data_IF_338016975966
#
_entry.id   IF_338016975966
#
_cell.length_a   1.000
_cell.length_b   1.000
_cell.length_c   1.000
_cell.angle_alpha   90.00
_cell.angle_beta   90.00
_cell.angle_gamma   90.00
#
_symmetry.space_group_name_H-M   'P 1'
#
loop_
_entity.id
_entity.type
_entity.pdbx_description
1 polymer ?
#
# COMPACT_ATOMS: atom_id res chain seq x y z
N UNK A 1 3.19 -36.90 -23.83
CA UNK A 1 2.24 -35.11 -23.66
C UNK A 1 2.85 -34.72 -22.36
N UNK A 2 3.58 -33.37 -21.98
CA UNK A 2 4.21 -32.88 -21.38
C UNK A 2 2.15 -32.65 -20.60
N UNK A 3 2.65 -32.76 -19.08
CA UNK A 3 1.70 -32.42 -18.20
C UNK A 3 1.90 -30.54 -17.78
N UNK A 4 1.50 -29.93 -18.66
CA UNK A 4 1.62 -28.16 -18.19
C UNK A 4 0.79 -28.28 -16.49
N UNK A 5 1.71 -28.33 -15.85
CA UNK A 5 1.66 -28.06 -14.19
C UNK A 5 1.13 -26.53 -14.27
N UNK A 6 -0.20 -26.32 -13.84
CA UNK A 6 -1.08 -25.59 -13.20
C UNK A 6 -0.08 -24.67 -11.89
N UNK A 7 -0.20 -23.06 -12.38
CA UNK A 7 1.07 -22.53 -10.94
C UNK A 7 0.12 -22.89 -10.16
N UNK A 8 0.50 -22.85 -8.97
CA UNK A 8 0.01 -23.37 -7.61
C UNK A 8 -0.38 -21.81 -7.14
N UNK A 9 -1.97 -21.75 -6.90
CA UNK A 9 -3.12 -20.90 -6.82
C UNK A 9 -3.03 -20.10 -5.22
N UNK A 10 -1.49 -20.49 -4.42
CA UNK A 10 -1.63 -19.62 -3.36
C UNK A 10 -0.50 -19.71 -3.37
N UNK A 11 0.36 -18.83 -4.15
CA UNK A 11 1.62 -17.68 -3.41
C UNK A 11 1.36 -16.50 -3.28
N UNK A 12 1.16 -16.76 -1.61
CA UNK A 12 1.58 -15.44 -1.04
C UNK A 12 2.01 -14.46 -1.73
N UNK A 13 2.05 -13.04 -1.85
CA UNK A 13 2.94 -12.00 -1.98
C UNK A 13 4.38 -12.25 -1.49
N UNK A 14 5.55 -11.79 -2.01
CA UNK A 14 6.20 -11.67 -1.23
C UNK A 14 6.63 -10.13 -0.52
N UNK A 15 5.92 -10.11 0.35
CA UNK A 15 5.64 -8.83 1.39
C UNK A 15 7.01 -8.43 2.30
N UNK A 16 7.13 -7.46 2.91
CA UNK A 16 7.80 -7.02 3.94
C UNK A 16 7.26 -8.20 5.44
N UNK A 17 8.29 -8.26 5.89
CA UNK A 17 8.08 -9.40 7.37
C UNK A 17 7.19 -8.69 8.29
N UNK A 18 7.08 -7.30 8.06
CA UNK A 18 6.07 -6.60 9.08
C UNK A 18 5.00 -6.36 8.58
N UNK A 19 4.60 -6.87 7.13
CA UNK A 19 3.16 -6.97 7.05
C UNK A 19 2.77 -8.31 6.30
N UNK A 20 3.49 -9.60 7.35
CA UNK A 20 2.80 -10.63 6.92
C UNK A 20 1.90 -11.01 7.26
N UNK A 21 0.75 -11.81 6.15
CA UNK A 21 -0.43 -11.62 6.31
C UNK A 21 -1.09 -10.83 6.15
N UNK A 22 -0.90 -9.74 5.06
CA UNK A 22 -1.25 -8.88 4.65
C UNK A 22 -2.13 -9.54 3.46
N UNK A 23 -3.19 -9.04 3.26
CA UNK A 23 -4.04 -9.96 1.96
C UNK A 23 -5.04 -8.52 1.80
N UNK A 24 -4.61 -7.97 -0.39
CA UNK A 24 -5.57 -7.31 -0.50
C UNK A 24 -6.20 -7.65 -1.97
N UNK A 25 -7.75 -7.49 -2.07
CA UNK A 25 -8.30 -7.81 -3.23
C UNK A 25 -9.06 -6.69 -3.44
N UNK A 26 -9.28 -6.90 -5.13
CA UNK A 26 -9.77 -5.49 -6.06
C UNK A 26 -11.46 -6.13 -6.18
N UNK A 27 -12.11 -5.56 -6.33
CA UNK A 27 -13.40 -6.05 -6.58
C UNK A 27 -13.93 -5.70 -7.78
N UNK A 28 -14.92 -6.11 -8.96
CA UNK A 28 -14.88 -5.86 -10.19
C UNK A 28 -15.56 -4.23 -9.90
N UNK A 29 -16.19 -3.21 -8.89
CA UNK A 29 -16.61 -2.59 -8.70
C UNK A 29 -15.31 -1.03 -8.03
N UNK A 30 -13.77 -1.88 -8.28
CA UNK A 30 -12.67 -1.00 -7.60
C UNK A 30 -12.68 -1.07 -6.16
N UNK A 31 -13.41 -1.35 -5.65
CA UNK A 31 -13.75 -1.29 -3.49
C UNK A 31 -12.44 -2.04 -3.75
N UNK A 32 -11.28 -1.47 -2.71
CA UNK A 32 -10.11 -2.14 -1.90
C UNK A 32 -10.37 -3.26 -0.37
N UNK A 33 -10.49 -4.16 -0.43
CA UNK A 33 -10.75 -5.30 0.24
C UNK A 33 -9.40 -5.83 1.58
N UNK A 34 -9.06 -4.85 2.42
CA UNK A 34 -8.00 -5.45 2.95
C UNK A 34 -7.48 -6.03 4.35
N UNK A 35 -7.42 -6.86 4.70
CA UNK A 35 -7.23 -7.53 6.29
C UNK A 35 -6.68 -6.60 7.05
N UNK A 36 -5.86 -5.79 6.51
CA UNK A 36 -5.11 -4.35 7.58
C UNK A 36 -6.03 -2.98 7.23
N UNK A 37 -5.73 -2.69 8.99
CA UNK A 37 -6.29 -1.02 9.07
C UNK A 37 -5.43 -0.20 7.86
N UNK A 38 -6.14 0.79 7.19
CA UNK A 38 -5.48 1.68 6.32
C UNK A 38 -4.96 2.16 7.08
N UNK A 39 -4.82 2.96 8.22
CA UNK A 39 -4.42 3.51 8.76
C UNK A 39 -2.88 2.85 9.29
N UNK A 40 -2.65 1.84 9.32
CA UNK A 40 -1.46 1.06 9.32
C UNK A 40 -0.55 1.07 8.48
N UNK A 41 -1.78 0.87 7.03
CA UNK A 41 -0.60 1.04 5.94
C UNK A 41 -0.11 1.92 5.49
N UNK A 42 -1.14 3.27 5.71
CA UNK A 42 -0.47 4.78 5.55
C UNK A 42 0.45 5.25 6.55
N UNK A 43 0.74 4.48 7.56
CA UNK A 43 1.59 5.01 8.71
C UNK A 43 3.17 4.28 7.83
N UNK A 44 3.09 2.93 7.58
CA UNK A 44 4.06 2.26 6.82
C UNK A 44 4.81 2.89 5.90
N UNK A 45 3.67 3.63 4.85
CA UNK A 45 3.79 3.78 3.64
C UNK A 45 4.97 5.38 3.83
N UNK A 46 4.49 6.15 4.96
CA UNK A 46 4.76 7.51 5.41
C UNK A 46 6.01 7.00 5.59
N UNK A 47 6.76 6.10 6.16
CA UNK A 47 7.51 5.45 7.30
C UNK A 47 8.89 4.95 6.25
N UNK A 48 8.42 4.22 5.04
CA UNK A 48 9.60 3.02 4.35
C UNK A 48 9.65 3.54 2.80
N UNK A 49 8.33 4.46 2.46
CA UNK A 49 8.21 5.14 0.64
C UNK A 49 8.60 6.37 0.87
N UNK A 50 9.00 6.90 0.17
CA UNK A 50 9.22 8.66 -0.33
C UNK A 50 7.73 8.76 -0.92
N UNK A 51 7.19 9.71 -0.80
CA UNK A 51 5.89 10.34 -1.14
C UNK A 51 6.04 11.20 -2.73
N UNK A 52 5.90 10.33 -3.49
CA UNK A 52 6.22 10.71 -4.93
C UNK A 52 5.17 11.85 -4.64
N UNK A 53 4.07 12.23 -4.21
CA UNK A 53 3.13 13.71 -4.58
C UNK A 53 3.86 14.50 -4.01
N UNK A 54 4.54 14.75 -3.27
CA UNK A 54 5.23 15.46 -1.70
C UNK A 54 7.05 16.13 -2.85
N UNK A 55 7.28 15.08 -3.80
CA UNK A 55 8.44 15.51 -4.70
C UNK A 55 8.36 16.43 -5.66
N UNK A 56 7.33 16.87 -6.08
CA UNK A 56 6.94 17.49 -7.29
C UNK A 56 7.03 18.79 -6.75
N UNK A 57 6.48 19.17 -5.19
CA UNK A 57 5.93 20.38 -4.63
C UNK A 57 7.14 20.66 -3.62
N UNK A 58 8.16 21.36 -5.01
CA UNK A 58 9.30 21.73 -5.03
C UNK A 58 9.21 23.30 -4.30
N UNK A 59 9.99 23.34 -3.04
CA UNK A 59 10.67 24.36 -2.00
C UNK A 59 9.86 25.49 -1.78
N UNK A 60 8.56 25.89 -2.15
CA UNK A 60 7.86 26.90 -2.13
C UNK A 60 6.71 26.17 -1.31
N UNK A 61 6.28 27.02 0.13
CA UNK A 61 4.85 27.36 0.59
C UNK A 61 4.70 25.52 1.62
N UNK A 62 5.92 25.40 2.24
CA UNK A 62 4.98 25.06 4.01
C UNK A 62 4.45 26.54 4.24
N UNK A 63 3.17 26.33 4.13
CA UNK A 63 2.20 27.32 4.88
C UNK A 63 1.69 26.29 6.42
N UNK A 64 2.38 26.79 7.15
CA UNK A 64 2.03 26.00 8.66
C UNK A 64 0.05 26.29 8.49
N UNK A 65 -1.00 25.46 8.09
CA UNK A 65 -2.22 25.24 8.53
C UNK A 65 -2.14 25.97 10.18
N UNK A 66 -1.84 26.95 10.86
CA UNK A 66 -2.10 27.28 12.17
C UNK A 66 -3.74 26.94 12.19
N UNK A 67 -4.39 25.57 13.05
CA UNK A 67 -5.52 25.61 13.22
C UNK A 67 -5.36 26.49 14.58
N UNK A 68 -5.46 27.79 14.21
CA UNK A 68 -6.24 28.38 15.24
C UNK A 68 -7.86 28.38 15.91
N UNK A 69 -8.09 27.65 16.87
CA UNK A 69 -9.30 27.58 17.90
C UNK A 69 -10.52 27.39 16.70
#
# INVERSE_FOLDING_TARGET
MKKKKKPPLDVKPKVNPALEGFDIKINSFGEITSSFDIDKINEFLNKTVDDKKLRNRGTNEAEPKSEEE
#
